data_IF_781738615923
#
_entry.id   IF_781738615923
#
_cell.length_a   1.000
_cell.length_b   1.000
_cell.length_c   1.000
_cell.angle_alpha   90.00
_cell.angle_beta   90.00
_cell.angle_gamma   90.00
#
_symmetry.space_group_name_H-M   'P 1'
#
loop_
_entity.id
_entity.type
_entity.pdbx_description
1 polymer ?
#
# COMPACT_ATOMS: atom_id res chain seq x y z
N UNK A 1 -29.61 53.76 -29.08
CA UNK A 1 -29.60 52.58 -28.66
C UNK A 1 -30.45 51.78 -28.86
N UNK A 2 -31.19 51.06 -29.68
CA UNK A 2 -32.44 50.23 -29.79
C UNK A 2 -33.06 49.41 -28.75
N UNK A 3 -33.80 49.82 -28.73
CA UNK A 3 -34.51 48.95 -27.55
C UNK A 3 -34.14 47.31 -27.44
N UNK A 4 -33.98 46.82 -28.56
CA UNK A 4 -33.79 45.78 -29.28
C UNK A 4 -32.50 45.19 -28.41
N UNK A 5 -31.48 46.10 -28.45
CA UNK A 5 -30.20 46.01 -27.69
C UNK A 5 -30.13 45.27 -26.08
N UNK A 6 -30.82 46.29 -25.23
CA UNK A 6 -31.38 46.09 -24.20
C UNK A 6 -31.88 44.85 -23.44
N UNK A 7 -32.96 44.35 -24.37
CA UNK A 7 -33.66 43.34 -24.58
C UNK A 7 -32.85 41.70 -24.07
N UNK A 8 -31.56 42.00 -25.00
CA UNK A 8 -30.88 40.60 -25.62
C UNK A 8 -29.44 40.58 -24.56
N UNK A 9 -29.58 41.90 -23.67
CA UNK A 9 -28.60 41.71 -22.67
C UNK A 9 -29.10 41.29 -21.07
N UNK A 10 -30.30 41.65 -21.13
CA UNK A 10 -30.74 40.71 -20.24
C UNK A 10 -30.90 39.76 -20.07
N UNK A 11 -31.57 39.41 -21.26
CA UNK A 11 -32.07 37.89 -21.51
C UNK A 11 -30.50 36.83 -21.29
N UNK A 12 -29.39 37.83 -21.47
CA UNK A 12 -28.17 36.79 -21.06
C UNK A 12 -27.71 36.84 -19.93
N UNK A 13 -28.01 37.85 -19.20
CA UNK A 13 -27.33 37.65 -17.76
C UNK A 13 -28.58 36.89 -16.90
N UNK A 14 -29.69 36.59 -17.03
CA UNK A 14 -30.56 35.82 -16.56
C UNK A 14 -30.64 34.37 -16.57
N UNK A 15 -29.89 34.12 -18.11
CA UNK A 15 -29.56 32.96 -19.03
C UNK A 15 -28.13 32.39 -18.01
N UNK A 16 -27.41 32.56 -17.26
CA UNK A 16 -26.50 32.78 -16.93
C UNK A 16 -26.50 32.50 -15.69
N UNK A 17 -27.32 33.57 -14.34
CA UNK A 17 -27.77 33.12 -13.30
C UNK A 17 -28.53 31.95 -13.24
N UNK A 18 -29.54 31.34 -14.04
CA UNK A 18 -30.13 29.97 -14.33
C UNK A 18 -29.17 28.87 -14.26
N UNK A 19 -28.37 28.95 -14.88
CA UNK A 19 -27.26 27.66 -14.93
C UNK A 19 -26.22 27.51 -13.90
N UNK A 20 -25.99 28.85 -13.67
CA UNK A 20 -25.36 28.96 -11.81
C UNK A 20 -25.81 28.03 -11.04
N UNK A 21 -27.53 27.85 -10.63
CA UNK A 21 -27.80 27.00 -9.70
C UNK A 21 -28.35 26.40 -10.15
N UNK A 22 -28.64 25.44 -11.45
CA UNK A 22 -28.81 23.81 -11.46
C UNK A 22 -27.59 23.04 -11.29
N UNK A 23 -26.09 23.66 -11.13
CA UNK A 23 -25.02 22.77 -10.67
C UNK A 23 -24.52 22.48 -9.74
N UNK A 24 -25.38 23.31 -8.50
CA UNK A 24 -25.03 23.00 -7.26
C UNK A 24 -26.56 22.47 -6.52
N UNK A 25 -26.97 21.06 -6.84
CA UNK A 25 -27.68 19.92 -5.95
C UNK A 25 -27.49 20.42 -4.40
N UNK A 26 -28.39 21.19 -3.61
CA UNK A 26 -27.70 20.90 -2.25
C UNK A 26 -27.83 19.27 -1.96
N UNK A 27 -26.64 18.78 -1.26
CA UNK A 27 -27.11 17.52 -0.76
C UNK A 27 -28.09 16.92 -0.33
N UNK A 28 -29.22 16.31 -0.64
CA UNK A 28 -30.28 15.99 -0.53
C UNK A 28 -29.98 14.91 1.04
N UNK A 29 -30.03 15.27 1.60
CA UNK A 29 -30.46 15.47 3.31
C UNK A 29 -31.35 13.57 3.36
N UNK A 30 -30.68 12.60 3.01
CA UNK A 30 -31.44 11.48 3.34
C UNK A 30 -31.73 11.24 4.92
N UNK A 31 -31.19 11.35 6.07
CA UNK A 31 -31.10 11.00 7.17
C UNK A 31 -31.08 9.58 7.76
N UNK A 32 -29.80 9.44 6.73
CA UNK A 32 -29.20 8.34 7.30
C UNK A 32 -27.35 8.36 7.81
N UNK A 33 -27.68 7.80 9.14
CA UNK A 33 -26.31 8.00 10.32
C UNK A 33 -26.07 9.28 10.38
N UNK A 34 -25.06 9.36 11.50
CA UNK A 34 -24.75 10.75 11.65
C UNK A 34 -23.75 10.84 11.49
N UNK A 35 -23.01 12.51 12.53
CA UNK A 35 -22.15 12.85 12.06
C UNK A 35 -20.71 11.66 13.37
N UNK A 36 -19.52 11.65 12.56
CA UNK A 36 -18.39 11.07 13.36
C UNK A 36 -18.26 11.42 14.36
N UNK A 37 -17.76 11.39 15.01
CA UNK A 37 -17.53 11.96 16.30
C UNK A 37 -15.65 12.33 16.10
N UNK A 38 -15.19 13.02 16.53
CA UNK A 38 -13.53 13.33 16.77
C UNK A 38 -12.83 11.98 17.17
N UNK A 39 -13.24 11.36 18.19
CA UNK A 39 -12.87 10.11 18.78
C UNK A 39 -12.88 8.94 18.08
N UNK A 40 -13.82 8.99 17.26
CA UNK A 40 -14.84 7.92 16.34
C UNK A 40 -13.36 7.45 14.88
N UNK A 41 -13.29 9.02 14.29
CA UNK A 41 -12.25 9.13 13.62
C UNK A 41 -11.10 9.01 13.87
N UNK A 42 -10.52 9.03 15.05
CA UNK A 42 -9.15 9.32 15.93
C UNK A 42 -8.97 7.77 16.32
N UNK A 43 -9.90 7.07 16.44
CA UNK A 43 -9.48 5.52 16.68
C UNK A 43 -9.17 4.66 15.33
N UNK A 44 -10.27 5.22 14.08
CA UNK A 44 -10.02 4.39 12.96
C UNK A 44 -8.96 5.08 12.10
N UNK A 45 -8.90 6.15 11.67
CA UNK A 45 -8.03 7.09 10.84
C UNK A 45 -6.81 7.14 11.43
N UNK A 46 -6.02 6.16 11.43
CA UNK A 46 -4.30 6.12 11.75
C UNK A 46 -3.53 5.34 10.86
N UNK A 47 -3.97 6.15 9.36
CA UNK A 47 -2.69 5.38 8.24
C UNK A 47 -1.96 7.04 8.04
N UNK A 48 -0.96 6.60 7.84
CA UNK A 48 0.30 7.40 7.33
C UNK A 48 0.62 7.35 5.96
N UNK A 49 0.72 8.95 5.39
CA UNK A 49 1.19 8.97 4.18
C UNK A 49 2.61 9.20 3.88
N UNK A 50 2.98 8.93 2.81
CA UNK A 50 4.49 8.69 2.08
C UNK A 50 5.16 10.59 2.31
N UNK A 51 3.80 11.37 3.08
CA UNK A 51 4.12 13.16 3.08
C UNK A 51 4.61 12.85 4.93
N UNK A 52 4.62 11.72 6.00
CA UNK A 52 4.45 11.97 6.95
C UNK A 52 3.35 12.29 7.31
N UNK A 53 2.15 13.05 6.91
CA UNK A 53 0.90 13.03 7.83
C UNK A 53 0.20 12.00 8.49
N UNK A 54 -0.54 11.89 9.02
CA UNK A 54 -1.00 10.82 10.04
C UNK A 54 -0.12 9.92 10.90
N UNK A 55 1.28 10.34 11.38
CA UNK A 55 2.31 10.01 12.31
C UNK A 55 2.04 10.63 13.69
N UNK A 56 1.67 10.01 14.62
CA UNK A 56 1.78 10.43 15.92
C UNK A 56 2.72 10.86 16.51
N UNK A 57 3.05 12.01 17.47
CA UNK A 57 4.49 12.38 18.26
C UNK A 57 4.56 10.82 18.74
N UNK A 58 6.39 10.97 18.69
CA UNK A 58 7.26 9.80 19.19
C UNK A 58 9.06 9.75 18.17
N UNK A 59 9.13 9.18 19.17
CA UNK A 59 10.65 8.49 18.65
C UNK A 59 10.96 6.78 18.92
N UNK A 60 11.57 6.63 18.16
CA UNK A 60 12.46 5.09 18.60
C UNK A 60 13.92 5.01 18.07
N UNK A 61 15.03 4.58 18.75
CA UNK A 61 16.36 3.91 18.25
C UNK A 61 16.09 2.75 17.51
N UNK A 62 17.68 2.58 16.88
CA UNK A 62 17.61 1.27 16.64
C UNK A 62 18.02 0.38 17.41
N UNK A 63 18.15 0.68 18.38
CA UNK A 63 18.47 -0.50 20.08
C UNK A 63 17.64 -0.51 20.44
N UNK A 64 16.81 0.30 20.66
CA UNK A 64 15.19 0.15 21.13
C UNK A 64 14.87 -0.64 20.52
N UNK A 65 14.55 -1.14 19.34
CA UNK A 65 13.93 -1.66 17.90
C UNK A 65 14.02 -2.78 17.96
N UNK A 66 15.85 -3.06 18.31
CA UNK A 66 16.20 -4.29 18.15
C UNK A 66 15.69 -5.40 19.40
N UNK A 67 15.32 -4.71 20.77
CA UNK A 67 14.84 -5.67 21.59
C UNK A 67 12.93 -5.68 21.57
N UNK A 68 12.15 -4.52 21.05
CA UNK A 68 10.87 -5.02 20.36
C UNK A 68 10.73 -5.71 19.64
N UNK A 69 11.89 -5.79 18.68
CA UNK A 69 11.73 -7.13 17.66
C UNK A 69 12.02 -8.26 17.84
N UNK A 70 12.81 -8.55 18.38
CA UNK A 70 13.28 -9.50 19.45
C UNK A 70 12.05 -10.62 20.17
N UNK A 71 11.46 -9.53 20.69
CA UNK A 71 10.28 -10.43 22.12
C UNK A 71 9.26 -10.42 20.89
N UNK A 72 8.78 -9.43 20.10
CA UNK A 72 7.33 -9.41 19.34
C UNK A 72 7.62 -9.29 18.14
N UNK A 73 8.56 -10.02 16.98
CA UNK A 73 8.42 -10.10 16.14
C UNK A 73 9.53 -11.18 15.07
N UNK A 74 10.55 -11.59 15.81
CA UNK A 74 11.23 -12.83 15.68
C UNK A 74 11.04 -13.91 15.34
N UNK A 75 10.52 -14.75 16.47
CA UNK A 75 9.26 -15.54 16.16
C UNK A 75 8.89 -16.00 14.94
N UNK A 76 8.45 -14.98 14.12
CA UNK A 76 7.86 -15.35 12.68
C UNK A 76 8.90 -14.80 11.74
N UNK A 77 9.69 -13.73 12.31
CA UNK A 77 10.49 -12.71 10.90
C UNK A 77 11.64 -13.26 11.23
N UNK A 78 12.59 -14.15 11.86
CA UNK A 78 13.94 -14.28 12.38
C UNK A 78 14.71 -13.60 13.27
N UNK A 79 15.82 -13.31 13.51
CA UNK A 79 16.39 -12.96 14.60
C UNK A 79 16.75 -11.54 13.66
N UNK A 80 17.17 -11.64 12.75
CA UNK A 80 17.67 -10.13 11.36
C UNK A 80 16.69 -10.33 10.72
N UNK A 81 15.41 -10.68 10.66
CA UNK A 81 14.47 -10.48 9.85
C UNK A 81 14.29 -11.29 8.16
N UNK A 82 15.11 -12.00 8.32
CA UNK A 82 15.68 -12.97 7.42
C UNK A 82 14.63 -14.18 6.58
N UNK A 83 13.28 -13.98 8.01
CA UNK A 83 12.33 -14.90 7.76
C UNK A 83 12.52 -16.21 8.26
N UNK A 84 11.52 -16.73 9.30
CA UNK A 84 11.46 -18.00 9.92
C UNK A 84 10.60 -19.15 8.94
N UNK A 85 11.18 -20.24 8.67
CA UNK A 85 10.49 -21.13 7.93
C UNK A 85 9.79 -21.01 6.41
N UNK A 86 8.34 -20.32 6.85
CA UNK A 86 7.83 -20.06 5.88
C UNK A 86 7.00 -18.20 5.48
N UNK A 87 7.57 -17.41 6.76
CA UNK A 87 6.93 -16.50 7.26
C UNK A 87 7.43 -15.82 6.27
N UNK A 88 7.15 -14.29 5.94
CA UNK A 88 7.83 -13.46 4.88
C UNK A 88 9.06 -12.59 5.31
N UNK A 89 10.11 -12.45 4.58
CA UNK A 89 11.62 -11.95 4.71
C UNK A 89 11.63 -10.87 4.87
N UNK A 90 11.83 -10.27 5.68
CA UNK A 90 11.66 -8.56 6.23
C UNK A 90 13.37 -7.44 5.25
N UNK A 91 14.16 -8.35 5.08
CA UNK A 91 15.53 -7.91 4.60
C UNK A 91 16.03 -8.39 3.61
N UNK A 92 16.96 -7.49 2.33
CA UNK A 92 18.17 -8.26 1.58
C UNK A 92 16.72 -8.62 0.46
N UNK A 93 17.62 -9.26 -0.56
CA UNK A 93 16.93 -9.21 -2.29
C UNK A 93 17.48 -8.08 -3.03
N UNK A 94 18.85 -7.04 -3.00
CA UNK A 94 18.76 -6.30 -3.33
C UNK A 94 19.51 -6.52 -4.46
N UNK A 95 19.07 -6.10 -5.86
CA UNK A 95 19.58 -6.36 -7.21
C UNK A 95 19.00 -7.52 -7.42
N UNK A 96 17.50 -8.04 -7.01
CA UNK A 96 16.96 -9.27 -7.79
C UNK A 96 15.47 -9.15 -8.22
N UNK A 97 15.38 -8.02 -8.57
CA UNK A 97 14.24 -7.40 -9.00
C UNK A 97 13.72 -8.15 -10.32
N UNK A 98 15.05 -7.99 -11.26
CA UNK A 98 15.02 -8.69 -12.91
C UNK A 98 15.53 -9.75 -12.82
N UNK A 99 15.60 -10.73 -11.36
CA UNK A 99 15.52 -12.01 -11.67
C UNK A 99 14.58 -12.63 -12.06
N UNK A 100 14.69 -13.89 -12.35
CA UNK A 100 13.36 -15.42 -12.52
C UNK A 100 12.87 -15.34 -10.83
N UNK A 101 13.30 -15.46 -9.96
CA UNK A 101 12.83 -15.30 -8.80
C UNK A 101 13.23 -14.39 -7.20
N UNK A 102 12.66 -13.01 -7.95
CA UNK A 102 12.87 -12.04 -7.18
C UNK A 102 12.24 -12.27 -5.82
N UNK A 103 13.46 -11.52 -4.55
CA UNK A 103 13.27 -11.31 -3.40
C UNK A 103 12.70 -9.90 -3.10
N UNK A 104 11.53 -9.79 -2.63
CA UNK A 104 10.84 -8.53 -2.32
C UNK A 104 10.53 -8.07 -0.84
N UNK A 105 11.87 -7.30 -0.48
CA UNK A 105 11.35 -7.14 0.87
C UNK A 105 11.26 -5.58 0.86
N UNK A 106 11.51 -4.89 2.55
CA UNK A 106 11.37 -3.66 2.53
C UNK A 106 12.55 -3.10 1.85
N UNK A 107 13.80 -3.25 1.76
CA UNK A 107 14.74 -2.66 1.31
C UNK A 107 14.80 -2.62 -0.13
N UNK A 108 14.43 -4.07 -0.88
CA UNK A 108 14.66 -4.40 -1.73
C UNK A 108 13.73 -4.23 -3.16
N UNK A 109 12.32 -3.53 -2.21
CA UNK A 109 11.58 -3.17 -2.81
C UNK A 109 10.10 -2.14 -2.58
N UNK A 110 10.39 -1.48 -1.44
CA UNK A 110 9.20 -0.68 -0.86
C UNK A 110 9.81 1.09 -0.77
N UNK A 111 8.59 1.45 -1.49
CA UNK A 111 8.97 2.75 -1.67
C UNK A 111 9.10 3.80 -0.84
N UNK A 112 8.74 3.63 0.01
CA UNK A 112 8.26 4.62 1.51
C UNK A 112 8.61 4.07 2.78
N UNK A 113 9.29 4.35 3.87
CA UNK A 113 9.29 4.09 4.91
C UNK A 113 8.06 4.16 6.04
N UNK A 114 7.50 5.05 5.37
CA UNK A 114 5.84 5.12 5.96
C UNK A 114 4.94 4.08 5.62
N UNK A 115 5.23 3.28 4.77
CA UNK A 115 4.44 2.22 4.59
C UNK A 115 4.80 1.73 5.78
N UNK A 116 6.10 0.81 6.10
CA UNK A 116 6.49 0.21 7.16
C UNK A 116 5.50 0.37 8.37
N UNK A 117 5.98 1.72 8.71
CA UNK A 117 5.54 2.50 9.91
C UNK A 117 3.86 2.27 10.19
N UNK A 118 3.27 2.54 8.83
CA UNK A 118 1.09 2.70 8.84
C UNK A 118 1.23 0.85 9.09
N UNK A 119 1.71 0.09 8.56
CA UNK A 119 1.19 -1.19 8.40
C UNK A 119 2.00 -2.04 9.77
N UNK A 120 2.86 -1.25 10.17
CA UNK A 120 3.36 -2.31 11.31
C UNK A 120 2.14 -1.84 12.65
N UNK A 121 2.09 -0.55 12.47
CA UNK A 121 1.40 -0.24 14.23
C UNK A 121 -0.15 -0.75 13.76
N UNK A 122 -0.81 -0.79 12.55
CA UNK A 122 -1.93 -1.40 12.41
C UNK A 122 -2.47 -2.68 12.46
N UNK A 123 -0.96 -3.26 11.91
CA UNK A 123 -1.72 -5.05 11.19
C UNK A 123 -0.70 -5.67 12.10
N UNK A 124 0.26 -5.39 12.96
CA UNK A 124 1.68 -6.01 13.32
C UNK A 124 1.32 -6.25 15.06
N UNK A 125 1.62 -7.12 15.73
CA UNK A 125 2.00 -8.21 15.79
C UNK A 125 1.25 -8.97 15.10
N UNK A 126 1.51 -10.18 14.27
CA UNK A 126 -0.26 -10.99 13.37
C UNK A 126 -0.20 -11.60 15.12
N UNK A 127 -1.38 -11.34 15.11
CA UNK A 127 -2.41 -12.17 16.07
C UNK A 127 -2.80 -11.35 17.24
N UNK A 128 -2.01 -10.57 17.53
CA UNK A 128 -2.07 -9.19 17.98
C UNK A 128 -1.41 -7.78 17.76
N UNK A 129 -2.59 -7.37 16.72
CA UNK A 129 -2.24 -6.54 16.06
C UNK A 129 -2.42 -5.08 16.67
N UNK A 130 -2.05 -3.99 16.75
CA UNK A 130 -2.67 -2.57 17.26
C UNK A 130 -2.26 -2.74 18.97
N UNK A 131 -1.31 -3.56 18.75
CA UNK A 131 -0.94 -3.26 21.04
C UNK A 131 0.59 -2.85 20.76
N UNK A 132 1.07 -2.72 19.99
CA UNK A 132 2.74 -1.43 20.12
C UNK A 132 2.52 -0.25 20.18
N UNK A 133 2.79 0.37 21.01
CA UNK A 133 3.09 2.00 21.54
C UNK A 133 3.43 2.86 20.40
N UNK A 134 3.23 4.21 19.71
CA UNK A 134 3.73 4.59 18.38
C UNK A 134 5.50 4.70 18.77
N UNK A 135 6.07 4.85 20.16
CA UNK A 135 7.24 4.79 19.95
C UNK A 135 7.93 3.26 19.88
N UNK A 136 7.10 2.12 20.39
CA UNK A 136 7.84 0.93 19.88
C UNK A 136 7.97 0.81 18.37
N UNK A 137 6.64 1.61 17.78
CA UNK A 137 6.80 1.54 16.19
C UNK A 137 7.23 2.41 15.51
N UNK A 138 8.32 3.18 16.21
CA UNK A 138 8.92 3.95 15.53
C UNK A 138 10.80 3.33 15.70
N UNK A 139 10.37 2.50 16.94
CA UNK A 139 11.74 1.83 17.36
C UNK A 139 12.23 0.68 16.22
N UNK A 140 10.72 -0.38 16.34
CA UNK A 140 11.05 -1.33 15.43
C UNK A 140 11.43 -0.80 13.69
N UNK A 141 10.54 -0.03 13.42
CA UNK A 141 10.70 0.83 12.18
C UNK A 141 12.38 1.29 12.01
N UNK A 142 12.75 1.82 12.86
CA UNK A 142 14.04 1.79 12.30
C UNK A 142 14.84 1.12 12.63
N UNK A 143 14.51 -0.41 13.47
CA UNK A 143 15.94 -1.46 13.34
C UNK A 143 15.86 -2.03 11.64
N UNK A 144 14.38 -2.25 11.38
CA UNK A 144 13.85 -2.66 9.88
C UNK A 144 14.24 -1.66 9.19
N UNK A 145 14.87 -0.63 9.32
CA UNK A 145 15.52 0.13 8.14
C UNK A 145 17.14 0.13 8.36
N UNK A 146 17.16 -0.28 9.47
CA UNK A 146 18.87 -0.64 9.73
C UNK A 146 19.09 -1.87 9.17
N UNK A 147 18.40 -3.07 9.08
CA UNK A 147 18.85 -4.24 8.77
C UNK A 147 18.60 -4.28 7.35
N UNK A 148 18.06 -3.03 6.29
CA UNK A 148 18.57 -3.11 5.02
C UNK A 148 19.52 -2.11 4.76
N UNK A 149 19.94 -2.02 5.74
CA UNK A 149 21.59 -0.53 5.37
C UNK A 149 20.47 0.75 4.89
N UNK A 150 19.37 0.96 5.01
CA UNK A 150 18.88 2.47 5.18
C UNK A 150 19.56 3.63 5.65
N UNK A 151 19.74 3.06 7.06
CA UNK A 151 20.29 3.79 8.36
C UNK A 151 21.38 3.33 9.25
N UNK A 152 22.24 4.00 9.81
CA UNK A 152 23.31 3.70 10.76
C UNK A 152 22.52 3.17 12.28
N UNK A 153 23.24 2.37 13.10
CA UNK A 153 23.02 1.79 14.18
C UNK A 153 22.44 2.88 15.12
N UNK A 154 23.15 4.00 15.55
CA UNK A 154 23.06 5.28 16.17
C UNK A 154 21.71 5.99 15.81
N UNK A 155 20.87 5.45 14.84
CA UNK A 155 19.95 6.33 14.48
C UNK A 155 18.65 6.20 15.31
N UNK A 156 17.91 7.62 15.12
CA UNK A 156 16.85 7.76 15.77
C UNK A 156 15.75 8.38 14.94
N UNK A 157 14.80 7.27 14.69
CA UNK A 157 13.70 7.89 14.28
C UNK A 157 12.49 8.79 15.26
N UNK A 158 11.87 9.84 14.08
CA UNK A 158 11.17 10.47 15.14
C UNK A 158 9.93 10.77 14.07
N UNK A 159 9.05 11.31 14.38
CA UNK A 159 7.69 11.94 13.92
C UNK A 159 8.48 12.90 12.91
N UNK A 160 9.27 13.34 12.63
CA UNK A 160 9.70 14.82 12.18
C UNK A 160 10.84 14.36 11.01
N UNK A 161 11.45 12.95 10.97
CA UNK A 161 12.31 12.90 9.98
C UNK A 161 11.91 11.50 8.97
N UNK A 162 10.63 10.72 9.54
CA UNK A 162 9.94 9.79 9.52
C UNK A 162 10.25 9.62 7.59
N UNK A 163 9.17 10.91 7.42
CA UNK A 163 9.13 11.09 5.58
C UNK A 163 10.18 11.58 4.85
N UNK A 164 11.69 11.89 5.60
CA UNK A 164 12.47 12.44 4.92
C UNK A 164 13.58 11.41 4.49
N UNK A 165 13.27 10.41 4.70
CA UNK A 165 14.21 9.34 4.20
C UNK A 165 13.87 8.59 2.64
N UNK A 166 14.77 8.27 2.16
CA UNK A 166 14.63 7.65 1.08
C UNK A 166 14.77 6.36 0.50
N UNK A 167 13.86 5.80 0.14
CA UNK A 167 13.92 4.10 0.23
C UNK A 167 14.72 4.11 -1.33
N UNK A 168 15.46 2.86 -1.19
CA UNK A 168 15.97 2.78 -2.61
C UNK A 168 14.95 2.28 -3.76
N UNK A 169 13.80 1.69 -3.16
CA UNK A 169 13.23 2.02 -4.66
C UNK A 169 12.36 2.50 -4.55
N UNK A 170 12.24 3.72 -4.21
CA UNK A 170 11.22 4.62 -4.25
C UNK A 170 11.20 5.45 -5.67
N UNK A 171 11.93 5.39 -6.89
CA UNK A 171 11.40 5.66 -8.28
C UNK A 171 10.93 4.28 -8.70
N UNK A 172 10.87 3.07 -8.34
CA UNK A 172 10.65 1.68 -8.77
C UNK A 172 9.19 1.12 -9.57
N UNK A 173 8.25 2.96 -9.15
CA UNK A 173 6.54 2.07 -9.37
C UNK A 173 6.70 3.60 -10.20
N UNK A 174 5.58 3.38 -10.84
CA UNK A 174 4.74 4.14 -12.02
C UNK A 174 3.58 4.45 -12.11
N UNK A 175 3.23 5.54 -11.63
CA UNK A 175 1.82 6.13 -11.23
C UNK A 175 0.67 5.37 -12.33
N UNK A 176 1.14 5.60 -13.63
CA UNK A 176 0.36 5.64 -14.96
C UNK A 176 0.42 4.16 -14.76
N UNK A 177 -0.85 3.56 -15.37
CA UNK A 177 -0.82 1.56 -15.78
C UNK A 177 -0.87 1.64 -17.35
N UNK A 178 0.70 1.08 -17.44
CA UNK A 178 0.84 1.00 -18.77
C UNK A 178 -0.55 0.22 -20.15
N UNK A 179 -1.37 -0.07 -19.17
CA UNK A 179 -2.44 -1.29 -19.81
C UNK A 179 -3.28 -0.72 -20.54
N UNK A 180 -3.82 -1.95 -21.65
CA UNK A 180 -3.48 -2.47 -22.02
C UNK A 180 -1.81 -2.44 -22.40
N UNK A 181 -1.05 -3.27 -22.64
CA UNK A 181 0.26 -3.42 -23.19
C UNK A 181 0.18 -4.07 -24.60
N UNK A 182 -0.51 -4.69 -24.96
CA UNK A 182 -1.46 -4.66 -26.37
C UNK A 182 -2.44 -4.31 -26.97
N UNK A 183 -2.03 -3.52 -28.16
CA UNK A 183 -3.32 -2.57 -28.84
C UNK A 183 -4.41 -3.55 -29.07
N UNK A 184 -6.10 -2.90 -28.43
CA UNK A 184 -7.05 -3.66 -28.90
C UNK A 184 -7.07 -4.07 -30.24
N UNK A 185 -6.49 -4.79 -30.91
CA UNK A 185 -7.08 -5.28 -32.64
C UNK A 185 -8.47 -6.16 -32.37
N UNK A 186 -8.44 -6.48 -33.78
CA UNK A 186 -10.03 -8.05 -33.54
C UNK A 186 -9.26 -9.02 -33.29
N UNK A 187 -9.77 -9.62 -32.86
CA UNK A 187 -9.59 -11.04 -32.35
C UNK A 187 -9.38 -11.63 -33.84
N UNK A 188 -8.13 -12.94 -33.93
CA UNK A 188 -8.31 -13.77 -35.40
C UNK A 188 -9.75 -14.74 -35.36
N UNK A 189 -10.06 -14.82 -35.89
CA UNK A 189 -11.21 -15.69 -36.11
C UNK A 189 -11.07 -17.91 -37.00
N UNK A 190 -9.90 -16.85 -37.54
CA UNK A 190 -9.44 -18.30 -38.48
C UNK A 190 -7.93 -18.30 -39.01
N UNK A 191 -7.62 -19.26 -39.02
CA UNK A 191 -6.04 -20.02 -39.30
C UNK A 191 -5.02 -19.46 -38.59
N UNK A 192 -5.20 -19.08 -36.98
CA UNK A 192 -4.72 -18.03 -36.34
C UNK A 192 -3.44 -18.69 -36.01
N UNK A 193 -3.03 -19.70 -35.94
CA UNK A 193 -1.79 -20.04 -35.51
C UNK A 193 -1.52 -21.94 -36.68
N UNK A 194 -0.05 -21.94 -36.71
CA UNK A 194 0.07 -22.64 -38.00
C UNK A 194 0.39 -24.27 -36.72
N UNK A 195 1.07 -24.13 -35.61
CA UNK A 195 0.90 -25.33 -35.15
C UNK A 195 0.66 -25.06 -33.39
N UNK A 196 0.36 -26.03 -32.95
CA UNK A 196 0.33 -26.33 -31.56
C UNK A 196 0.84 -26.86 -30.68
N UNK A 197 1.90 -26.48 -29.56
CA UNK A 197 2.66 -27.81 -29.15
C UNK A 197 2.34 -27.29 -27.49
N UNK A 198 2.36 -28.63 -26.78
CA UNK A 198 1.86 -28.76 -25.36
C UNK A 198 3.29 -28.65 -24.93
N UNK A 199 3.38 -27.20 -24.47
CA UNK A 199 4.81 -27.25 -23.69
C UNK A 199 4.64 -26.81 -21.72
N UNK A 200 3.88 -27.69 -21.54
CA UNK A 200 3.50 -27.46 -19.81
C UNK A 200 2.59 -28.61 -19.62
N UNK A 201 2.14 -29.99 -18.77
CA UNK A 201 1.35 -29.99 -18.20
C UNK A 201 1.09 -29.56 -16.66
N UNK A 202 0.00 -29.60 -15.61
CA UNK A 202 -0.13 -29.67 -14.49
C UNK A 202 -0.18 -30.57 -13.93
N UNK A 203 -0.01 -31.75 -14.22
CA UNK A 203 -0.10 -33.18 -13.74
C UNK A 203 1.14 -33.72 -13.08
N UNK A 204 2.31 -33.24 -13.51
CA UNK A 204 3.65 -33.50 -13.30
C UNK A 204 4.02 -32.32 -11.76
N UNK A 205 3.24 -31.89 -11.71
CA UNK A 205 3.72 -30.86 -10.62
C UNK A 205 2.96 -31.45 -9.62
N UNK A 206 1.48 -32.18 -9.73
CA UNK A 206 0.97 -32.57 -8.80
C UNK A 206 1.05 -32.17 -7.19
N UNK A 207 0.51 -31.19 -6.78
CA UNK A 207 0.21 -29.97 -5.62
C UNK A 207 -1.20 -29.65 -5.46
N UNK A 208 -2.23 -30.38 -6.50
CA UNK A 208 -3.11 -30.09 -6.51
C UNK A 208 -4.20 -30.86 -5.49
N UNK A 209 -5.03 -30.88 -4.40
CA UNK A 209 -5.60 -31.57 -3.34
C UNK A 209 -6.90 -32.54 -4.31
N UNK A 210 -6.32 -33.78 -3.62
CA UNK A 210 -7.42 -34.86 -4.33
C UNK A 210 -8.85 -35.00 -3.73
N UNK A 211 -9.76 -34.95 -4.02
CA UNK A 211 -11.05 -35.75 -3.41
C UNK A 211 -10.68 -36.94 -2.60
N UNK A 212 -10.56 -37.34 -1.29
CA UNK A 212 -10.85 -38.22 -1.11
C UNK A 212 -12.00 -39.61 -1.61
N UNK A 213 -11.89 -40.65 -2.52
CA UNK A 213 -12.71 -41.20 -2.78
C UNK A 213 -13.07 -42.22 -1.72
N UNK A 214 -14.59 -41.76 -1.28
CA UNK A 214 -15.49 -42.47 -0.05
C UNK A 214 -14.67 -43.55 0.14
N UNK A 215 -13.77 -44.23 1.29
CA UNK A 215 -13.37 -44.94 1.52
C UNK A 215 -14.62 -46.80 1.71
N UNK A 216 -14.45 -47.30 0.93
CA UNK A 216 -15.68 -48.33 0.80
C UNK A 216 -15.68 -48.94 2.04
N UNK A 217 -16.92 -48.70 2.94
CA UNK A 217 -17.36 -49.11 4.31
C UNK A 217 -18.18 -50.71 4.04
#
# INVERSE_FOLDING_TARGET
MSASRRLLTAAAAAGLALAAAAAAGEPVDHGLGRLATAAEIAGWDIDVRPDGRGLPPGSGSVDDGEDVFLEQCAFCHGDFGEGAGRYPVLMGGDGTLDSSNPVKTIGSYWPYASTVWDYVNRAMPFGNAQSLTPDQVYAVTAYLLYLNDIVDDDFVLTQANLAELEMPNRAGFIPEDPRPDVPPGEPCMSDCVAKVTIVGRAKPLDVTPEEQAPSDM
#
